data_IF_859193111638
#
_entry.id   IF_859193111638
#
_cell.length_a   1.000
_cell.length_b   1.000
_cell.length_c   1.000
_cell.angle_alpha   90.00
_cell.angle_beta   90.00
_cell.angle_gamma   90.00
#
_symmetry.space_group_name_H-M   'P 1'
#
loop_
_entity.id
_entity.type
_entity.pdbx_description
1 polymer ?
#
# COMPACT_ATOMS: atom_id res chain seq x y z
N UNK A 1 -14.41 -31.18 -6.80
CA UNK A 1 -13.45 -31.03 -8.01
C UNK A 1 -12.09 -31.37 -7.82
N UNK A 2 -12.02 -32.41 -8.48
CA UNK A 2 -10.98 -33.73 -8.23
C UNK A 2 -9.38 -32.86 -9.01
N UNK A 3 -8.59 -33.08 -8.17
CA UNK A 3 -6.91 -32.34 -8.49
C UNK A 3 -6.87 -31.94 -9.80
N UNK A 4 -6.82 -33.27 -11.03
CA UNK A 4 -6.62 -32.97 -12.09
C UNK A 4 -7.45 -32.21 -12.76
N UNK A 5 -8.69 -31.82 -12.58
CA UNK A 5 -9.99 -30.86 -12.71
C UNK A 5 -9.32 -29.75 -12.91
N UNK A 6 -9.03 -29.34 -11.44
CA UNK A 6 -8.32 -27.97 -10.72
C UNK A 6 -6.83 -27.79 -11.66
N UNK A 7 -6.16 -28.53 -12.04
CA UNK A 7 -5.35 -28.45 -12.54
C UNK A 7 -5.49 -28.12 -14.08
N UNK A 8 -6.65 -28.84 -14.80
CA UNK A 8 -6.66 -28.13 -16.19
C UNK A 8 -7.48 -26.67 -16.29
N UNK A 9 -7.99 -26.65 -15.17
CA UNK A 9 -8.71 -25.59 -14.45
C UNK A 9 -7.46 -23.94 -14.47
N UNK A 10 -6.68 -24.00 -13.76
CA UNK A 10 -5.48 -23.22 -13.85
C UNK A 10 -4.50 -23.50 -15.14
N UNK A 11 -4.03 -24.28 -15.61
CA UNK A 11 -3.74 -24.62 -17.19
C UNK A 11 -3.86 -23.05 -18.12
N UNK A 12 -5.66 -23.24 -17.80
CA UNK A 12 -6.77 -22.93 -19.32
C UNK A 12 -6.38 -20.70 -18.57
N UNK A 13 -6.39 -21.31 -17.34
CA UNK A 13 -6.35 -19.60 -17.00
C UNK A 13 -5.12 -18.82 -17.23
N UNK A 14 -3.94 -19.63 -17.16
CA UNK A 14 -2.77 -19.56 -17.59
C UNK A 14 -2.76 -19.44 -19.33
N UNK A 15 -3.25 -19.70 -20.10
CA UNK A 15 -3.15 -19.63 -21.23
C UNK A 15 -4.63 -18.57 -21.69
N UNK A 16 -5.16 -18.23 -21.28
CA UNK A 16 -6.23 -17.28 -21.18
C UNK A 16 -5.33 -15.67 -20.80
N UNK A 17 -4.83 -15.77 -19.96
CA UNK A 17 -3.87 -14.60 -19.76
C UNK A 17 -2.35 -14.28 -20.76
N UNK A 18 -2.04 -15.69 -21.01
CA UNK A 18 -1.10 -15.86 -21.96
C UNK A 18 -1.28 -15.08 -23.47
N UNK A 19 -2.49 -15.03 -24.00
CA UNK A 19 -3.03 -14.57 -25.10
C UNK A 19 -4.18 -13.71 -25.30
N UNK A 20 -4.08 -12.63 -23.95
CA UNK A 20 -5.09 -11.90 -23.60
C UNK A 20 -4.22 -10.71 -23.97
N UNK A 21 -4.32 -9.51 -24.85
CA UNK A 21 -3.74 -7.94 -25.33
C UNK A 21 -4.10 -7.57 -23.59
N UNK A 22 -3.08 -7.07 -23.38
CA UNK A 22 -3.29 -5.68 -21.97
C UNK A 22 -2.68 -4.35 -22.40
N UNK A 23 -3.69 -3.36 -22.31
CA UNK A 23 -3.30 -1.94 -22.74
C UNK A 23 -3.05 -1.39 -20.94
N UNK A 24 -2.69 -0.41 -21.05
CA UNK A 24 -2.21 0.72 -20.18
C UNK A 24 -2.77 2.08 -20.48
N UNK A 25 -3.75 2.42 -19.84
CA UNK A 25 -4.09 4.31 -20.30
C UNK A 25 -3.42 4.97 -19.37
N UNK A 26 -3.21 6.20 -19.45
CA UNK A 26 -2.22 7.26 -18.87
C UNK A 26 -3.45 8.13 -18.08
N UNK A 27 -3.48 8.28 -16.72
CA UNK A 27 -4.21 9.04 -16.16
C UNK A 27 -3.36 9.70 -15.24
N UNK A 28 -3.92 11.09 -14.80
CA UNK A 28 -3.64 11.61 -13.92
C UNK A 28 -4.00 11.72 -12.67
N UNK A 29 -5.25 10.72 -11.92
CA UNK A 29 -5.82 10.95 -10.72
C UNK A 29 -5.55 9.19 -10.46
N UNK A 30 -5.80 8.73 -8.99
CA UNK A 30 -5.92 7.85 -8.45
C UNK A 30 -6.46 6.92 -8.20
N UNK A 31 -6.76 5.48 -8.89
CA UNK A 31 -7.92 4.51 -9.14
C UNK A 31 -8.15 4.01 -8.03
N UNK A 32 -9.95 3.52 -7.84
CA UNK A 32 -10.53 2.86 -7.14
C UNK A 32 -10.69 1.73 -7.69
N UNK A 33 -11.43 0.71 -6.68
CA UNK A 33 -11.66 -0.34 -7.29
C UNK A 33 -13.12 -0.85 -8.19
N UNK A 34 -13.59 0.16 -7.97
CA UNK A 34 -14.61 0.02 -9.26
C UNK A 34 -14.47 1.28 -10.43
N UNK A 35 -13.29 1.54 -10.27
CA UNK A 35 -12.35 2.43 -11.54
C UNK A 35 -13.46 1.64 -13.06
N UNK A 36 -14.01 2.41 -13.64
CA UNK A 36 -14.65 1.97 -15.58
C UNK A 36 -13.60 1.38 -16.05
N UNK A 37 -12.25 2.20 -16.08
CA UNK A 37 -11.05 1.94 -16.98
C UNK A 37 -9.92 0.30 -16.62
N UNK A 38 -10.72 0.05 -15.60
CA UNK A 38 -10.10 -1.06 -14.90
C UNK A 38 -10.65 -2.22 -15.30
N UNK A 39 -10.24 -3.16 -16.39
CA UNK A 39 -11.12 -4.35 -16.82
C UNK A 39 -10.40 -5.38 -16.52
N UNK A 40 -11.18 -6.69 -15.78
CA UNK A 40 -9.73 -8.30 -15.30
C UNK A 40 -10.87 -9.55 -16.25
N UNK A 41 -11.91 -9.35 -16.89
CA UNK A 41 -12.95 -10.88 -16.78
C UNK A 41 -12.28 -11.64 -18.43
N UNK A 42 -12.24 -12.95 -18.05
CA UNK A 42 -11.98 -13.86 -19.08
C UNK A 42 -12.52 -13.07 -20.59
N UNK A 43 -11.73 -13.34 -21.78
CA UNK A 43 -11.83 -12.94 -22.68
C UNK A 43 -12.42 -11.46 -23.09
N UNK A 44 -12.11 -10.74 -22.37
CA UNK A 44 -12.30 -9.27 -22.43
C UNK A 44 -10.71 -8.83 -22.94
N UNK A 45 -10.56 -7.70 -23.16
CA UNK A 45 -9.26 -6.83 -23.07
C UNK A 45 -8.57 -6.15 -21.93
N UNK A 46 -7.47 -6.57 -21.50
CA UNK A 46 -7.23 -6.41 -20.03
C UNK A 46 -7.14 -4.63 -20.03
N UNK A 47 -7.26 -3.85 -19.21
CA UNK A 47 -6.94 -2.66 -19.18
C UNK A 47 -6.30 -2.36 -17.86
N UNK A 48 -5.57 -1.92 -17.78
CA UNK A 48 -4.94 -0.96 -16.48
C UNK A 48 -4.45 0.11 -16.93
N UNK A 49 -4.63 0.94 -15.61
CA UNK A 49 -4.21 2.60 -15.68
C UNK A 49 -2.67 2.51 -15.46
N UNK A 50 -1.82 3.90 -16.19
CA UNK A 50 -0.74 3.93 -15.61
C UNK A 50 -0.89 5.25 -15.28
N UNK A 51 -0.05 5.52 -14.30
CA UNK A 51 0.10 7.20 -13.64
C UNK A 51 1.40 7.51 -12.75
N UNK A 52 1.47 8.84 -13.25
CA UNK A 52 2.78 8.93 -12.23
C UNK A 52 2.44 9.84 -10.62
N UNK A 53 3.13 9.42 -9.57
CA UNK A 53 2.11 9.84 -8.60
C UNK A 53 3.18 9.57 -7.03
N UNK A 54 3.03 10.74 -6.11
CA UNK A 54 4.05 9.79 -4.56
C UNK A 54 2.97 8.93 -4.11
N UNK A 55 4.00 7.65 -3.45
CA UNK A 55 3.61 6.79 -2.73
C UNK A 55 4.37 7.09 -1.50
N UNK A 56 3.25 6.76 -0.46
CA UNK A 56 3.46 6.72 0.79
C UNK A 56 3.27 5.04 1.55
N UNK A 57 4.04 4.90 2.32
CA UNK A 57 4.00 3.96 3.02
C UNK A 57 4.15 4.39 4.42
N UNK A 58 3.50 3.90 5.15
CA UNK A 58 3.73 3.98 6.83
C UNK A 58 3.58 2.71 7.45
N UNK A 59 4.24 2.25 8.62
CA UNK A 59 4.31 0.87 9.59
C UNK A 59 4.65 0.98 10.76
N UNK A 60 3.95 0.54 11.80
CA UNK A 60 4.17 0.27 13.24
C UNK A 60 5.59 -0.21 13.27
N UNK A 61 6.28 0.69 13.97
CA UNK A 61 7.94 -0.04 14.09
C UNK A 61 7.80 -1.03 15.44
N UNK A 62 8.43 -2.02 15.43
CA UNK A 62 8.18 -3.74 16.95
C UNK A 62 6.99 -3.78 16.87
N UNK A 63 5.73 -3.81 16.12
CA UNK A 63 4.70 -4.40 16.10
C UNK A 63 4.60 -5.66 16.83
N UNK A 64 5.76 -6.34 16.90
CA UNK A 64 5.60 -7.76 17.29
C UNK A 64 5.48 -8.14 18.90
N UNK A 65 6.79 -7.18 19.19
CA UNK A 65 7.28 -6.33 20.57
C UNK A 65 5.99 -6.47 21.36
N UNK A 66 5.50 -5.51 20.74
CA UNK A 66 4.05 -4.80 21.38
C UNK A 66 3.20 -5.72 21.38
N UNK A 67 2.68 -6.70 20.78
CA UNK A 67 2.03 -7.22 20.52
C UNK A 67 1.81 -8.45 22.31
N UNK A 68 3.19 -8.92 22.22
CA UNK A 68 3.76 -9.82 23.18
C UNK A 68 3.55 -9.18 24.35
N UNK A 69 3.80 -7.92 24.61
CA UNK A 69 4.02 -7.37 26.14
C UNK A 69 2.45 -6.64 26.28
N UNK A 70 1.26 -6.44 25.74
CA UNK A 70 0.32 -5.47 25.62
C UNK A 70 -0.68 -7.09 25.63
N UNK A 71 -2.04 -6.34 26.44
CA UNK A 71 -3.28 -7.46 26.67
C UNK A 71 -3.82 -6.93 24.97
N UNK A 72 -4.36 -8.03 24.05
CA UNK A 72 -5.00 -8.16 22.94
C UNK A 72 -5.88 -7.02 23.02
N UNK A 73 -6.93 -6.50 24.24
CA UNK A 73 -7.80 -5.37 24.17
C UNK A 73 -6.72 -4.75 23.79
N UNK A 74 -5.72 -3.33 24.13
CA UNK A 74 -4.77 -2.88 24.10
C UNK A 74 -4.49 -2.86 22.84
N UNK A 75 -3.69 -3.91 22.09
CA UNK A 75 -3.24 -4.26 20.47
C UNK A 75 -4.40 -3.35 19.61
N UNK A 76 -5.62 -4.31 20.03
CA UNK A 76 -6.80 -4.14 19.18
C UNK A 76 -7.12 -2.07 19.10
N UNK A 77 -7.40 -1.63 20.32
CA UNK A 77 -7.50 -0.59 20.25
C UNK A 77 -6.28 0.51 19.94
N UNK A 78 -5.18 0.43 20.25
CA UNK A 78 -3.83 0.43 19.26
C UNK A 78 -3.60 0.81 17.51
N UNK A 79 -4.44 -0.44 16.93
CA UNK A 79 -4.01 -0.64 15.45
C UNK A 79 -5.66 0.17 15.55
N UNK A 80 -6.73 0.08 15.85
CA UNK A 80 -7.85 0.86 15.54
C UNK A 80 -7.20 2.44 15.52
N UNK A 81 -7.36 2.63 17.02
CA UNK A 81 -6.42 4.36 16.70
C UNK A 81 -5.42 4.86 15.40
N UNK A 82 -4.50 3.88 15.08
CA UNK A 82 -3.10 3.78 14.32
C UNK A 82 -3.73 4.10 12.60
N UNK A 83 -4.57 3.35 12.51
CA UNK A 83 -5.52 3.09 11.37
C UNK A 83 -6.63 4.08 10.89
N UNK A 84 -7.00 4.46 11.81
CA UNK A 84 -8.19 5.98 11.93
C UNK A 84 -7.28 6.59 11.63
N UNK A 85 -6.27 7.42 12.79
CA UNK A 85 -5.51 8.49 12.12
C UNK A 85 -4.59 8.39 11.01
N UNK A 86 -4.14 7.80 10.32
CA UNK A 86 -3.44 7.19 9.13
C UNK A 86 -4.53 7.60 7.59
N UNK A 87 -5.62 7.20 7.67
CA UNK A 87 -7.11 7.53 7.03
C UNK A 87 -7.35 8.83 7.33
N UNK A 88 -7.27 9.53 8.41
CA UNK A 88 -7.93 11.01 8.42
C UNK A 88 -6.03 11.98 8.23
N UNK A 89 -5.57 11.53 8.50
CA UNK A 89 -4.27 12.27 8.02
C UNK A 89 -4.04 12.31 6.09
N UNK A 90 -4.20 10.94 5.60
CA UNK A 90 -4.47 11.17 4.48
C UNK A 90 -4.95 12.08 3.83
N UNK A 91 -6.56 11.67 3.77
CA UNK A 91 -7.48 12.82 3.71
C UNK A 91 -7.49 14.18 3.96
N UNK A 92 -6.50 14.30 4.85
CA UNK A 92 -6.41 16.00 5.50
C UNK A 92 -5.29 17.01 3.93
N UNK A 93 -4.16 15.69 3.71
CA UNK A 93 -3.19 15.85 2.86
C UNK A 93 -3.80 15.51 0.97
N UNK A 94 -4.70 15.21 0.96
CA UNK A 94 -5.15 14.99 -0.35
C UNK A 94 -4.89 13.59 -0.65
N UNK A 95 -4.31 12.43 -0.22
CA UNK A 95 -3.55 11.32 -0.33
C UNK A 95 -5.24 10.45 -0.23
N UNK A 96 -4.92 9.34 -0.72
CA UNK A 96 -6.08 8.12 -1.45
C UNK A 96 -5.46 6.88 -0.01
N UNK A 97 -5.89 6.69 0.29
CA UNK A 97 -5.13 4.96 1.11
C UNK A 97 -5.46 3.96 -0.07
N UNK A 98 -4.61 3.12 -0.47
CA UNK A 98 -5.05 2.03 -1.12
C UNK A 98 -4.82 0.67 -0.86
N UNK A 99 -4.42 0.86 0.64
CA UNK A 99 -3.80 -0.70 0.93
C UNK A 99 -3.68 -1.12 3.03
N UNK A 100 -4.40 -1.54 3.54
CA UNK A 100 -3.77 -1.50 4.62
C UNK A 100 -3.92 -3.11 4.88
N UNK A 101 -2.39 -3.53 5.32
CA UNK A 101 -2.27 -4.57 6.17
C UNK A 101 -1.38 -4.99 6.86
N UNK A 102 -2.40 -5.48 8.19
CA UNK A 102 -2.14 -5.42 9.63
C UNK A 102 -1.66 -4.20 9.89
N UNK A 103 -0.69 -3.50 9.80
CA UNK A 103 -0.25 -2.39 10.34
C UNK A 103 0.36 -1.29 9.23
N UNK A 104 0.61 -2.35 8.34
CA UNK A 104 1.10 -0.66 7.07
C UNK A 104 0.01 -0.39 6.54
N UNK A 105 0.33 0.65 5.91
CA UNK A 105 -0.60 1.41 5.13
C UNK A 105 0.03 2.06 4.19
N UNK A 106 -0.68 1.77 3.03
CA UNK A 106 -0.13 2.73 2.06
C UNK A 106 -1.03 3.80 1.53
N UNK A 107 -0.75 4.37 1.49
CA UNK A 107 -1.27 6.10 0.50
C UNK A 107 -0.85 6.68 -0.76
N UNK A 108 -1.95 6.63 -1.71
CA UNK A 108 -1.08 7.28 -3.19
C UNK A 108 -1.78 8.36 -3.16
N UNK A 109 -0.94 9.47 -3.88
CA UNK A 109 -0.86 10.82 -3.89
C UNK A 109 -1.34 10.98 -5.14
N UNK A 110 -2.59 11.84 -5.88
CA UNK A 110 -2.80 12.89 -6.77
C UNK A 110 -1.24 13.39 -7.77
N UNK A 111 -0.91 13.01 -8.98
CA UNK A 111 -0.36 13.95 -9.78
C UNK A 111 0.22 15.25 -9.61
N UNK A 112 -1.14 15.95 -8.93
CA UNK A 112 -1.04 17.48 -8.95
C UNK A 112 -0.35 18.09 -7.12
N UNK A 113 0.86 18.34 -6.95
CA UNK A 113 1.53 18.34 -5.71
C UNK A 113 1.82 17.63 -5.09
N UNK A 114 1.91 16.25 -5.48
CA UNK A 114 2.31 14.86 -4.88
C UNK A 114 3.35 14.80 -3.81
N UNK A 115 4.19 15.79 -4.35
CA UNK A 115 5.24 15.64 -3.36
C UNK A 115 5.25 16.39 -2.24
N UNK A 116 4.57 17.97 -2.27
CA UNK A 116 4.03 18.32 -1.15
C UNK A 116 3.22 17.79 -0.44
N UNK A 117 2.34 17.19 -1.14
CA UNK A 117 0.85 16.66 -0.21
C UNK A 117 1.88 15.30 0.90
N UNK A 118 2.48 14.22 -0.33
CA UNK A 118 3.05 13.27 0.31
C UNK A 118 3.78 13.98 2.07
N UNK A 119 5.13 14.80 1.89
CA UNK A 119 5.78 15.57 2.80
C UNK A 119 4.88 16.18 4.11
N UNK A 120 3.77 16.62 4.03
CA UNK A 120 3.20 17.33 4.67
C UNK A 120 2.17 15.91 5.65
N UNK A 121 1.88 14.82 4.77
CA UNK A 121 1.18 13.81 5.51
C UNK A 121 2.71 13.45 6.11
N UNK A 122 3.77 12.87 5.77
CA UNK A 122 4.51 12.69 7.03
C UNK A 122 4.79 13.15 7.98
N UNK A 123 4.98 14.29 8.11
CA UNK A 123 5.07 15.49 8.78
C UNK A 123 3.81 15.16 9.80
N UNK A 124 2.30 15.18 9.49
CA UNK A 124 1.18 14.98 9.88
C UNK A 124 1.42 13.59 10.52
N UNK A 125 1.65 12.48 10.09
CA UNK A 125 1.22 11.39 10.56
C UNK A 125 2.58 11.49 11.94
N UNK A 126 4.31 11.66 11.74
CA UNK A 126 5.26 11.86 12.65
C UNK A 126 4.08 12.81 14.03
N UNK A 127 3.89 13.85 14.05
CA UNK A 127 2.72 14.54 14.99
C UNK A 127 1.91 13.33 15.81
N UNK A 128 1.23 13.10 14.81
CA UNK A 128 0.25 11.75 15.52
C UNK A 128 0.76 10.75 16.31
N UNK A 129 2.19 10.43 15.92
CA UNK A 129 2.78 9.21 16.81
C UNK A 129 2.82 10.05 18.19
N UNK A 130 3.49 11.21 18.00
CA UNK A 130 3.88 12.00 19.30
C UNK A 130 3.06 11.98 20.06
N UNK A 131 1.60 12.72 19.33
CA UNK A 131 0.27 12.72 20.42
C UNK A 131 -0.26 11.22 21.03
N UNK A 132 0.19 10.15 20.40
CA UNK A 132 -0.06 8.53 20.75
C UNK A 132 0.12 8.73 21.99
N UNK A 133 2.25 8.69 21.59
CA UNK A 133 3.09 8.60 23.17
C UNK A 133 2.07 9.71 24.48
N UNK A 134 2.03 10.69 23.83
CA UNK A 134 1.56 11.64 24.93
C UNK A 134 0.00 11.42 25.62
N UNK A 135 -0.65 10.46 24.75
CA UNK A 135 -1.96 10.29 25.81
C UNK A 135 -2.31 8.65 26.40
N UNK A 136 -1.37 7.82 25.83
CA UNK A 136 -1.52 6.15 26.10
C UNK A 136 -0.29 6.13 26.80
N UNK A 137 -0.19 6.13 27.94
CA UNK A 137 0.93 5.61 29.38
C UNK A 137 1.82 4.40 28.85
N UNK A 138 3.14 4.30 29.21
CA UNK A 138 3.45 3.28 29.45
C UNK A 138 3.79 2.57 27.62
N UNK A 139 3.53 3.50 26.90
CA UNK A 139 3.57 3.43 25.17
C UNK A 139 4.92 3.28 24.62
N UNK A 140 5.70 3.12 23.90
CA UNK A 140 6.61 3.27 23.48
C UNK A 140 6.16 3.13 21.72
N UNK A 141 5.60 4.36 20.85
CA UNK A 141 4.97 3.68 19.77
C UNK A 141 6.07 4.56 18.56
N UNK A 142 6.66 4.18 17.67
CA UNK A 142 6.97 4.86 17.11
C UNK A 142 6.41 3.90 15.25
N UNK A 143 6.56 4.87 14.18
CA UNK A 143 6.61 4.44 13.23
C UNK A 143 7.60 4.57 12.29
N UNK A 144 7.56 3.79 10.77
CA UNK A 144 8.54 4.37 9.93
C UNK A 144 7.86 4.86 8.86
N UNK A 145 8.32 5.63 7.97
CA UNK A 145 7.61 6.44 6.86
C UNK A 145 8.73 5.84 5.95
N UNK A 146 8.04 5.80 4.52
CA UNK A 146 8.40 5.63 3.58
C UNK A 146 7.99 6.38 2.33
N UNK A 147 8.91 7.00 1.63
CA UNK A 147 8.33 8.21 0.43
C UNK A 147 8.97 7.64 -0.88
N UNK A 148 8.27 7.33 -2.27
CA UNK A 148 8.61 7.60 -3.30
C UNK A 148 8.29 8.24 -4.32
N UNK A 149 8.14 8.00 -5.66
CA UNK A 149 7.76 9.11 -6.70
C UNK A 149 7.92 8.18 -7.77
N UNK A 150 7.08 8.36 -8.84
CA UNK A 150 7.16 7.90 -10.28
C UNK A 150 6.32 7.33 -10.50
N UNK A 151 6.21 6.47 -11.89
CA UNK A 151 5.25 5.96 -12.73
C UNK A 151 5.08 4.16 -12.21
N UNK A 152 3.94 4.40 -11.83
CA UNK A 152 3.25 3.15 -11.42
C UNK A 152 2.07 2.85 -12.44
N UNK A 153 1.73 1.45 -12.18
CA UNK A 153 0.85 0.65 -13.52
C UNK A 153 0.03 0.16 -12.09
N UNK A 154 -1.76 0.21 -12.49
CA UNK A 154 -2.77 -0.25 -11.76
C UNK A 154 -3.44 -1.37 -12.46
N UNK A 155 -3.41 -2.61 -11.94
CA UNK A 155 -4.07 -3.53 -12.31
C UNK A 155 -5.39 -4.04 -12.04
N UNK A 156 -6.76 -3.81 -11.84
CA UNK A 156 -7.42 -5.04 -10.91
C UNK A 156 -7.32 -6.80 -11.13
N UNK A 157 -7.41 -7.37 -10.47
CA UNK A 157 -7.48 -8.42 -10.26
C UNK A 157 -8.26 -9.09 -9.65
N UNK A 158 -9.13 -10.09 -9.89
CA UNK A 158 -9.84 -11.41 -9.48
C UNK A 158 -10.74 -12.23 -9.74
N UNK A 159 -11.20 -12.79 -9.34
CA UNK A 159 -12.16 -14.20 -10.10
C UNK A 159 -13.63 -13.73 -10.45
N UNK A 160 -13.91 -14.02 -11.78
CA UNK A 160 -14.98 -14.35 -12.43
C UNK A 160 -15.71 -15.73 -12.11
N UNK A 161 -16.85 -14.81 -11.68
CA UNK A 161 -18.20 -16.10 -11.11
C UNK A 161 -19.31 -16.08 -11.59
N UNK A 162 -19.46 -17.30 -12.30
CA UNK A 162 -21.20 -16.90 -13.35
C UNK A 162 -20.57 -15.94 -14.30
N UNK A 163 -19.62 -15.58 -14.79
CA UNK A 163 -19.67 -14.65 -15.67
C UNK A 163 -19.63 -12.93 -15.03
N UNK A 164 -19.72 -12.83 -13.44
CA UNK A 164 -19.86 -11.82 -13.03
C UNK A 164 -18.32 -11.46 -12.49
N UNK A 165 -18.19 -10.32 -12.14
CA UNK A 165 -16.68 -10.10 -10.99
C UNK A 165 -17.39 -10.72 -9.42
N UNK A 166 -16.45 -10.88 -8.90
CA UNK A 166 -16.44 -11.99 -7.98
C UNK A 166 -16.67 -10.62 -6.71
N UNK A 167 -17.47 -9.39 -5.71
CA UNK A 167 -16.68 -8.92 -5.22
C UNK A 167 -15.54 -9.10 -3.54
N UNK A 168 -16.00 -10.10 -3.54
CA UNK A 168 -15.20 -10.94 -2.18
C UNK A 168 -13.98 -11.36 -2.99
N UNK A 169 -13.54 -11.53 -4.05
CA UNK A 169 -12.33 -11.93 -4.72
C UNK A 169 -11.58 -11.03 -5.49
N UNK A 170 -11.74 -9.58 -5.38
CA UNK A 170 -11.54 -8.56 -6.01
C UNK A 170 -10.26 -7.50 -5.15
N UNK A 171 -9.24 -7.19 -6.39
CA UNK A 171 -8.11 -6.05 -6.20
C UNK A 171 -7.34 -5.49 -6.62
N UNK A 172 -6.91 -4.45 -6.32
CA UNK A 172 -6.02 -3.40 -6.95
C UNK A 172 -4.69 -4.10 -6.50
N UNK A 173 -3.96 -4.33 -7.86
CA UNK A 173 -2.52 -4.31 -7.95
C UNK A 173 -1.57 -3.44 -8.40
N UNK A 174 -0.90 -3.07 -7.49
CA UNK A 174 -0.21 -1.74 -7.52
C UNK A 174 1.51 -2.35 -7.88
N UNK A 175 2.27 -1.77 -8.92
CA UNK A 175 3.37 -2.29 -9.69
C UNK A 175 3.97 -0.77 -10.06
N UNK A 176 5.13 -0.71 -9.89
CA UNK A 176 6.24 -0.09 -10.13
C UNK A 176 7.32 0.18 -9.13
N UNK A 177 8.42 1.00 -9.53
CA UNK A 177 9.62 0.92 -8.33
C UNK A 177 9.08 1.65 -7.45
N UNK A 178 7.89 3.39 -7.45
CA UNK A 178 7.62 3.78 -6.27
C UNK A 178 7.06 2.87 -5.37
N UNK A 179 6.10 2.22 -5.68
CA UNK A 179 5.64 0.98 -4.97
C UNK A 179 6.34 0.48 -3.45
N UNK A 180 7.42 0.11 -4.58
CA UNK A 180 8.59 -1.13 -3.93
C UNK A 180 9.25 -0.66 -3.06
N UNK A 181 9.99 0.71 -3.58
CA UNK A 181 11.06 1.41 -2.80
C UNK A 181 10.41 1.79 -2.13
N UNK A 182 9.40 2.57 -1.81
CA UNK A 182 8.66 3.21 -0.44
C UNK A 182 8.40 2.50 0.46
N UNK A 183 8.09 1.14 -0.41
CA UNK A 183 8.02 0.26 1.03
C UNK A 183 9.14 -0.39 1.77
N UNK A 184 10.40 -0.44 0.89
CA UNK A 184 11.74 -1.08 1.51
C UNK A 184 12.58 0.45 2.51
N UNK A 185 11.82 1.64 1.87
CA UNK A 185 12.18 3.01 2.66
C UNK A 185 11.68 3.15 3.73
N UNK A 186 10.16 2.94 4.35
CA UNK A 186 9.43 2.67 5.38
C UNK A 186 10.40 1.17 6.51
N UNK A 187 10.81 -0.16 5.48
CA UNK A 187 11.71 -0.85 6.54
C UNK A 187 12.67 -0.65 7.09
N UNK A 188 13.51 0.42 6.61
CA UNK A 188 14.93 1.21 7.24
C UNK A 188 14.30 2.49 8.33
N UNK A 189 13.07 2.86 7.98
CA UNK A 189 12.84 4.10 9.21
C UNK A 189 12.60 3.90 10.40
N UNK A 190 13.55 4.70 11.44
CA UNK A 190 13.56 4.34 12.43
C UNK A 190 13.97 3.24 12.83
N UNK A 191 14.69 2.10 12.75
CA UNK A 191 15.46 1.36 13.19
C UNK A 191 17.04 2.07 14.05
N UNK A 192 17.56 1.16 14.61
CA UNK A 192 19.03 1.31 15.28
C UNK A 192 19.74 1.08 14.06
N UNK A 193 20.61 1.96 13.97
CA UNK A 193 22.32 1.91 12.99
C UNK A 193 22.80 0.63 12.83
N UNK A 194 22.66 -0.59 13.38
CA UNK A 194 23.53 -1.89 12.81
C UNK A 194 22.22 -2.24 12.64
N UNK A 195 20.86 -2.37 12.14
CA UNK A 195 20.14 -2.67 11.04
C UNK A 195 20.02 -2.59 10.03
N UNK A 196 20.95 -1.46 9.56
CA UNK A 196 20.49 -0.47 8.46
C UNK A 196 22.06 -0.97 7.47
N UNK A 197 23.14 -1.43 8.42
CA UNK A 197 24.39 -1.81 7.62
C UNK A 197 24.70 -3.04 6.42
N UNK A 198 22.95 -3.64 6.46
CA UNK A 198 23.24 -4.79 4.94
C UNK A 198 22.53 -4.13 4.05
N UNK A 199 21.84 -3.23 3.64
CA UNK A 199 21.42 -2.78 2.23
C UNK A 199 21.85 -1.38 1.82
N UNK A 200 23.09 -0.99 1.86
CA UNK A 200 23.29 -0.24 1.45
C UNK A 200 23.92 -0.41 0.36
N UNK A 201 23.36 -0.46 -1.09
CA UNK A 201 23.63 -0.03 -2.15
C UNK A 201 22.66 0.42 -2.89
N UNK A 202 22.42 1.87 -2.12
CA UNK A 202 20.93 2.82 -2.42
C UNK A 202 21.28 3.79 -2.01
N UNK A 203 21.50 5.12 -2.87
CA UNK A 203 21.83 6.02 -2.61
C UNK A 203 20.73 7.02 -2.15
N UNK A 204 20.54 7.00 -0.89
CA UNK A 204 20.18 7.59 0.30
C UNK A 204 20.33 9.08 0.00
N UNK A 205 19.32 10.27 -0.05
CA UNK A 205 19.04 11.24 -0.13
C UNK A 205 18.27 11.24 1.71
N UNK A 206 18.84 11.31 2.97
CA UNK A 206 18.58 12.19 3.80
C UNK A 206 17.95 13.52 4.00
N UNK A 207 17.08 13.53 4.14
CA UNK A 207 16.14 14.44 4.89
C UNK A 207 16.12 14.50 6.27
N UNK A 208 17.01 14.93 7.10
CA UNK A 208 16.57 15.28 8.20
C UNK A 208 15.95 16.70 8.19
N UNK A 209 15.02 16.15 8.67
CA UNK A 209 13.47 17.12 9.44
C UNK A 209 14.37 17.05 11.19
#
# INVERSE_FOLDING_TARGET
MGRKEFMNTITNVINDWKNTDFSFLQKDYVPGLDDANLTYGCGQEKKGIELNSCVLFVDIRNSVQLIKDKKDRTMGRLYSVFTHCMLLAARQEGGLVRNIIGDRVMIVFPQDHCYTKAVNCAITINHIAMLINKKIDNLEFKCGIGIDYGRMRVMKVGVVTKGAENDDNKGLVWVGYPANFASRLTDCANKEFTDIMYQVDAKFYHCNL
#
